data_IF_752088887513
#
_entry.id   IF_752088887513
#
_cell.length_a   1.000
_cell.length_b   1.000
_cell.length_c   1.000
_cell.angle_alpha   90.00
_cell.angle_beta   90.00
_cell.angle_gamma   90.00
#
_symmetry.space_group_name_H-M   'P 1'
#
loop_
_entity.id
_entity.type
_entity.pdbx_description
1 polymer ?
#
# COMPACT_ATOMS: atom_id res chain seq x y z
N UNK A 1 5.56 -3.44 -10.96
CA UNK A 1 4.93 -3.05 -9.64
C UNK A 1 4.14 -1.25 -9.32
N UNK A 2 4.49 -1.07 -10.12
CA UNK A 2 3.93 0.80 -10.44
C UNK A 2 2.19 0.60 -10.44
N UNK A 3 1.74 0.04 -11.32
CA UNK A 3 0.30 -0.35 -11.56
C UNK A 3 -0.08 -0.78 -10.15
N UNK A 4 0.50 -1.97 -9.63
CA UNK A 4 -0.02 -2.69 -8.41
C UNK A 4 -0.02 -2.05 -7.51
N UNK A 5 0.72 -1.25 -7.02
CA UNK A 5 1.03 0.21 -6.02
C UNK A 5 -0.07 0.75 -6.13
N UNK A 6 -0.31 1.84 -7.32
CA UNK A 6 -1.39 2.27 -7.47
C UNK A 6 -2.33 2.15 -7.55
N UNK A 7 -3.13 0.95 -7.77
CA UNK A 7 -4.02 -0.10 -7.78
C UNK A 7 -4.48 -0.28 -6.34
N UNK A 8 -3.21 -0.44 -5.42
CA UNK A 8 -3.51 -0.66 -4.07
C UNK A 8 -3.90 0.31 -3.15
N UNK A 9 -3.28 1.64 -3.72
CA UNK A 9 -3.48 3.09 -2.76
C UNK A 9 -5.02 2.98 -3.35
N UNK A 10 -5.72 2.92 -5.11
CA UNK A 10 -7.22 3.12 -4.75
C UNK A 10 -8.10 2.48 -4.19
N UNK A 11 -7.57 1.28 -3.62
CA UNK A 11 -8.59 0.03 -3.55
C UNK A 11 -8.62 0.90 -1.59
N UNK A 12 -7.83 0.60 -0.99
CA UNK A 12 -7.01 1.13 0.17
C UNK A 12 -7.84 2.50 1.19
N UNK A 13 -8.15 3.47 -0.49
CA UNK A 13 -8.57 4.83 0.29
C UNK A 13 -9.60 5.07 0.40
N UNK A 14 -10.14 5.93 1.50
CA UNK A 14 -11.70 5.90 1.90
C UNK A 14 -12.15 6.65 0.88
N UNK A 15 -11.30 7.55 0.92
CA UNK A 15 -12.27 9.00 -0.08
C UNK A 15 -12.35 9.12 -1.36
N UNK A 16 -11.75 7.68 -2.29
CA UNK A 16 -11.67 7.01 -3.26
C UNK A 16 -12.99 5.83 -3.61
N UNK A 17 -14.24 6.00 -2.93
CA UNK A 17 -15.29 5.22 -2.81
C UNK A 17 -14.71 3.65 -2.05
N UNK A 18 -14.73 3.56 -0.64
CA UNK A 18 -14.12 2.61 -0.55
C UNK A 18 -14.69 1.44 -0.61
N UNK A 19 -14.22 0.42 -0.83
CA UNK A 19 -14.33 -0.98 -1.04
C UNK A 19 -14.64 -1.53 0.45
N UNK A 20 -16.03 -2.24 0.45
CA UNK A 20 -16.27 -2.99 1.83
C UNK A 20 -15.69 -3.79 2.06
N UNK A 21 -14.42 -3.38 3.61
CA UNK A 21 -13.98 -4.03 4.07
C UNK A 21 -13.49 -5.87 4.04
N UNK A 22 -15.18 -6.64 3.63
CA UNK A 22 -14.96 -7.66 3.53
C UNK A 22 -14.55 -7.82 2.30
N UNK A 23 -14.56 -7.63 0.92
CA UNK A 23 -14.15 -7.37 -0.07
C UNK A 23 -13.00 -6.47 -0.73
N UNK A 24 -12.60 -5.75 0.16
CA UNK A 24 -10.83 -5.29 -0.48
C UNK A 24 -10.13 -6.64 -0.27
N UNK A 25 -9.89 -8.13 0.15
CA UNK A 25 -8.67 -9.06 -0.34
C UNK A 25 -9.14 -9.34 -1.69
N UNK A 26 -10.41 -9.50 -1.81
CA UNK A 26 -10.65 -9.73 -3.33
C UNK A 26 -10.55 -9.14 -4.24
N UNK A 27 -10.53 -7.80 -4.45
CA UNK A 27 -10.75 -6.61 -5.10
C UNK A 27 -8.74 -6.45 -5.40
N UNK A 28 -7.98 -6.93 -4.47
CA UNK A 28 -6.54 -7.18 -4.21
C UNK A 28 -6.28 -8.25 -4.72
N UNK A 29 -6.56 -9.76 -4.88
CA UNK A 29 -6.42 -10.66 -5.53
C UNK A 29 -6.68 -10.50 -7.24
N UNK A 30 -7.76 -9.89 -7.38
CA UNK A 30 -8.15 -9.57 -8.88
C UNK A 30 -7.26 -8.92 -9.49
N UNK A 31 -6.68 -7.73 -8.63
CA UNK A 31 -5.78 -6.92 -9.53
C UNK A 31 -4.46 -7.63 -9.65
N UNK A 32 -4.13 -8.53 -8.65
CA UNK A 32 -2.75 -9.19 -8.56
C UNK A 32 -3.05 -10.42 -10.10
N UNK A 33 -4.00 -10.23 -10.47
CA UNK A 33 -4.54 -12.01 -11.34
C UNK A 33 -4.22 -10.79 -12.33
N UNK A 34 -5.05 -9.63 -12.96
CA UNK A 34 -4.92 -9.14 -13.99
C UNK A 34 -3.75 -8.47 -14.65
N UNK A 35 -2.80 -8.40 -13.25
CA UNK A 35 -1.42 -7.98 -13.81
C UNK A 35 -0.55 -8.72 -14.16
N UNK A 36 -0.93 -9.87 -13.35
CA UNK A 36 -0.77 -11.35 -13.82
C UNK A 36 -0.72 -11.84 -15.32
N UNK A 37 -2.04 -12.24 -15.64
CA UNK A 37 -2.59 -11.95 -17.24
C UNK A 37 -1.38 -11.57 -18.15
N UNK A 38 -1.65 -10.49 -17.58
CA UNK A 38 -1.17 -8.79 -18.93
C UNK A 38 0.38 -9.27 -19.15
N UNK A 39 0.98 -9.25 -17.93
CA UNK A 39 2.46 -8.86 -18.16
C UNK A 39 3.33 -9.74 -17.52
N UNK A 40 2.71 -10.90 -17.20
CA UNK A 40 3.50 -12.04 -16.05
C UNK A 40 4.66 -12.84 -17.36
N UNK A 41 4.56 -13.07 -18.24
CA UNK A 41 5.43 -13.83 -18.85
C UNK A 41 6.45 -12.82 -19.18
N UNK A 42 6.93 -11.63 -19.03
CA UNK A 42 7.57 -10.69 -19.42
C UNK A 42 9.17 -11.38 -18.23
N UNK A 43 8.52 -11.23 -17.42
CA UNK A 43 9.58 -11.43 -16.00
C UNK A 43 9.63 -12.30 -15.15
N UNK A 44 8.39 -12.79 -14.89
CA UNK A 44 7.71 -13.81 -14.07
C UNK A 44 7.11 -13.94 -12.48
N UNK A 45 6.56 -12.30 -13.21
CA UNK A 45 6.24 -11.68 -11.76
C UNK A 45 6.60 -11.17 -10.52
N UNK A 46 8.27 -10.50 -10.95
CA UNK A 46 8.88 -9.98 -9.86
C UNK A 46 8.58 -8.38 -9.83
N UNK A 47 7.54 -8.74 -8.84
CA UNK A 47 6.90 -7.25 -8.15
C UNK A 47 6.91 -7.25 -7.00
N UNK A 48 7.85 -8.51 -6.04
CA UNK A 48 8.29 -8.28 -4.33
C UNK A 48 9.25 -8.73 -4.39
N UNK A 49 10.30 -7.38 -3.73
CA UNK A 49 12.03 -7.93 -3.93
C UNK A 49 11.90 -9.13 -2.72
N UNK A 50 11.15 -9.61 -1.47
CA UNK A 50 11.25 -10.75 -0.75
C UNK A 50 10.90 -11.88 -0.79
N UNK A 51 9.93 -12.15 -1.99
CA UNK A 51 9.29 -13.08 -3.00
C UNK A 51 10.86 -13.89 -3.58
N UNK A 52 11.51 -12.82 -4.62
CA UNK A 52 12.09 -13.41 -5.24
C UNK A 52 13.72 -13.79 -4.41
N UNK A 53 14.01 -12.90 -3.78
CA UNK A 53 14.98 -13.15 -2.69
C UNK A 53 15.52 -14.18 -2.15
N UNK A 54 13.90 -14.84 -1.16
CA UNK A 54 13.64 -15.77 0.07
C UNK A 54 13.53 -17.21 -1.43
N UNK A 55 13.15 -17.11 -2.20
CA UNK A 55 13.07 -17.94 -3.49
C UNK A 55 14.61 -18.51 -3.86
N UNK A 56 15.40 -17.37 -3.98
CA UNK A 56 17.01 -17.71 -3.99
C UNK A 56 17.72 -18.29 -3.14
N UNK A 57 17.78 -17.57 -1.80
CA UNK A 57 18.15 -18.22 -0.69
C UNK A 57 17.93 -19.33 -0.77
N UNK A 58 16.63 -19.82 -0.21
CA UNK A 58 16.72 -21.43 -0.23
C UNK A 58 17.19 -22.07 -1.15
N UNK A 59 16.88 -21.50 -2.52
CA UNK A 59 17.86 -22.91 -3.56
C UNK A 59 19.29 -22.68 -3.51
N UNK A 60 19.77 -21.32 -2.92
CA UNK A 60 21.05 -21.51 -2.80
C UNK A 60 21.42 -22.94 -1.29
N UNK A 61 20.84 -23.13 -0.18
CA UNK A 61 20.60 -23.41 0.39
C UNK A 61 20.44 -25.07 0.15
N UNK A 62 19.40 -25.19 -0.60
CA UNK A 62 19.32 -26.30 -1.18
C UNK A 62 19.96 -27.48 -2.23
N UNK A 63 21.10 -26.63 -2.27
CA UNK A 63 22.35 -27.20 -3.13
C UNK A 63 22.61 -26.48 -4.76
N UNK A 64 21.98 -25.40 -5.05
CA UNK A 64 22.03 -25.61 -6.51
C UNK A 64 23.14 -24.10 -6.73
N UNK A 65 23.85 -23.60 -5.49
CA UNK A 65 24.94 -23.33 -5.53
C UNK A 65 24.79 -21.72 -5.76
N UNK A 66 26.07 -21.05 -5.95
CA UNK A 66 26.30 -19.87 -6.05
C UNK A 66 25.46 -18.88 -8.20
N UNK A 67 25.25 -19.83 -8.46
CA UNK A 67 24.47 -20.14 -10.30
C UNK A 67 23.07 -19.26 -9.90
N UNK A 68 22.35 -19.41 -8.88
CA UNK A 68 21.26 -18.87 -8.45
C UNK A 68 20.78 -16.77 -8.59
N UNK A 69 22.45 -16.29 -8.30
CA UNK A 69 23.10 -15.18 -7.95
C UNK A 69 23.18 -14.44 -9.86
N UNK A 70 24.21 -15.76 -10.20
CA UNK A 70 25.04 -15.29 -11.95
C UNK A 70 23.74 -15.49 -12.68
N UNK A 71 23.02 -16.30 -12.71
CA UNK A 71 22.44 -16.55 -14.10
C UNK A 71 21.61 -15.64 -14.60
N UNK A 72 22.00 -15.43 -15.81
CA UNK A 72 21.38 -14.22 -17.07
C UNK A 72 22.16 -12.39 -16.37
N UNK A 73 23.75 -12.67 -16.51
CA UNK A 73 24.43 -11.22 -16.29
C UNK A 73 23.98 -10.57 -14.59
N UNK A 74 23.58 -11.54 -14.03
CA UNK A 74 23.33 -11.29 -12.54
C UNK A 74 21.52 -10.57 -12.22
N UNK A 75 20.81 -11.45 -12.43
CA UNK A 75 19.68 -10.85 -13.37
C UNK A 75 19.01 -10.43 -11.65
N UNK A 76 19.64 -10.91 -10.75
CA UNK A 76 18.79 -10.97 -9.58
C UNK A 76 18.66 -9.82 -8.64
N UNK A 77 19.38 -8.46 -9.29
CA UNK A 77 19.20 -7.51 -8.75
C UNK A 77 18.24 -6.75 -9.33
N UNK A 78 17.66 -6.95 -10.62
CA UNK A 78 16.29 -6.19 -11.24
C UNK A 78 14.68 -6.36 -10.43
N UNK A 79 14.59 -7.96 -10.02
CA UNK A 79 13.71 -8.31 -9.34
C UNK A 79 13.60 -7.18 -7.52
N UNK A 80 15.19 -6.84 -7.36
CA UNK A 80 15.24 -6.11 -6.37
C UNK A 80 15.21 -4.72 -6.41
N UNK A 81 15.86 -3.89 -6.83
CA UNK A 81 15.75 -2.56 -7.35
C UNK A 81 14.65 -2.11 -7.94
N UNK A 82 13.84 -3.08 -9.39
CA UNK A 82 12.93 -2.46 -9.99
C UNK A 82 11.16 -2.51 -9.35
N UNK A 83 11.40 -2.96 -8.58
CA UNK A 83 9.93 -3.19 -7.38
C UNK A 83 10.29 -2.33 -6.47
N UNK A 84 11.02 -1.64 -5.51
CA UNK A 84 11.16 -0.68 -5.19
C UNK A 84 11.16 0.74 -5.76
N UNK A 85 11.74 0.59 -7.03
CA UNK A 85 11.44 2.30 -7.89
C UNK A 85 10.23 2.26 -8.52
N UNK A 86 9.44 1.34 -8.79
CA UNK A 86 8.16 1.39 -9.39
C UNK A 86 7.07 1.35 -8.36
N UNK A 87 7.67 0.40 -6.89
CA UNK A 87 6.26 1.09 -5.69
C UNK A 87 6.30 2.27 -6.01
N UNK A 88 7.34 3.48 -5.48
CA UNK A 88 7.39 4.61 -5.07
C UNK A 88 6.78 5.76 -6.31
N UNK A 89 7.16 4.83 -7.43
CA UNK A 89 6.56 5.97 -8.53
C UNK A 89 4.88 5.45 -8.77
N UNK A 90 4.53 4.15 -8.46
CA UNK A 90 3.11 4.42 -8.88
C UNK A 90 2.27 4.73 -7.41
N UNK A 91 2.96 4.91 -6.31
CA UNK A 91 2.17 5.95 -4.65
C UNK A 91 2.27 7.23 -5.21
N UNK A 92 3.26 7.63 -5.78
CA UNK A 92 3.62 9.19 -6.10
C UNK A 92 2.73 9.57 -7.30
N UNK A 93 2.67 8.72 -8.17
CA UNK A 93 1.35 8.41 -8.88
C UNK A 93 -0.10 9.05 -8.60
N UNK A 94 -0.23 8.29 -7.65
CA UNK A 94 -1.38 8.01 -7.23
C UNK A 94 -1.82 9.01 -6.18
N UNK A 95 -1.18 9.41 -5.69
CA UNK A 95 -0.91 10.42 -4.86
C UNK A 95 -1.12 11.60 -5.39
N UNK A 96 -0.36 12.32 -6.39
CA UNK A 96 -0.33 13.65 -7.34
C UNK A 96 -1.32 13.49 -8.00
N UNK A 97 -2.17 12.66 -8.93
CA UNK A 97 -3.23 12.47 -9.57
C UNK A 97 -4.63 12.27 -8.82
N UNK A 98 -4.70 11.39 -7.69
CA UNK A 98 -5.98 10.96 -6.77
C UNK A 98 -6.19 12.06 -5.44
N UNK A 99 -5.06 11.49 -5.16
CA UNK A 99 -5.23 12.07 -3.78
C UNK A 99 -5.54 13.46 -3.44
N UNK A 100 -4.67 14.14 -4.08
CA UNK A 100 -4.51 15.86 -4.13
C UNK A 100 -6.05 16.34 -4.75
N UNK A 101 -6.37 15.67 -5.24
CA UNK A 101 -7.78 16.17 -6.12
C UNK A 101 -9.28 16.20 -5.02
N UNK A 102 -8.95 15.24 -3.82
CA UNK A 102 -9.67 15.28 -2.70
C UNK A 102 -10.52 16.69 -1.95
N UNK A 103 -11.76 16.51 -2.07
CA UNK A 103 -12.33 17.17 -1.03
C UNK A 103 -11.82 17.62 0.10
N UNK A 104 -11.66 19.00 0.49
CA UNK A 104 -10.88 18.82 1.78
C UNK A 104 -11.54 19.25 2.97
N UNK A 105 -12.73 18.99 3.07
CA UNK A 105 -13.83 18.71 3.94
C UNK A 105 -14.19 17.59 4.80
N UNK A 106 -13.72 16.18 4.22
CA UNK A 106 -13.44 14.92 4.55
C UNK A 106 -12.59 14.66 5.20
N UNK A 107 -11.74 15.49 5.20
CA UNK A 107 -10.14 15.54 6.12
C UNK A 107 -10.73 15.91 7.62
N UNK A 108 -10.90 17.33 7.40
CA UNK A 108 -11.77 17.62 8.21
C UNK A 108 -12.66 17.07 9.44
N UNK A 109 -14.01 16.32 8.69
CA UNK A 109 -14.20 15.39 9.74
C UNK A 109 -14.04 14.20 9.85
N UNK A 110 -13.01 13.78 9.47
CA UNK A 110 -12.14 12.80 10.65
C UNK A 110 -11.06 13.49 11.44
N UNK A 111 -10.74 14.52 11.23
CA UNK A 111 -9.67 14.85 12.55
C UNK A 111 -10.77 15.48 13.49
N UNK A 112 -11.78 16.29 13.03
CA UNK A 112 -13.27 16.44 14.33
C UNK A 112 -13.69 15.35 14.85
N UNK A 113 -13.62 14.30 14.27
CA UNK A 113 -13.72 12.87 14.80
C UNK A 113 -13.06 11.77 15.73
N UNK A 114 -11.41 11.89 15.24
CA UNK A 114 -10.92 11.75 15.94
C UNK A 114 -10.46 11.94 17.44
N UNK A 115 -9.60 13.25 17.15
CA UNK A 115 -10.26 14.21 17.94
C UNK A 115 -11.18 15.48 18.20
N UNK A 116 -12.35 14.95 19.05
CA UNK A 116 -13.11 16.07 19.04
C UNK A 116 -12.38 17.42 20.34
N UNK A 117 -12.47 18.30 19.50
CA UNK A 117 -11.90 19.48 19.89
C UNK A 117 -12.59 19.79 21.15
N UNK A 118 -11.36 19.80 22.41
CA UNK A 118 -11.72 20.23 23.59
C UNK A 118 -12.68 21.54 23.52
N UNK A 119 -13.70 21.50 23.05
CA UNK A 119 -14.37 22.88 23.02
C UNK A 119 -15.98 22.56 23.59
N UNK A 120 -15.76 21.51 24.25
CA UNK A 120 -16.86 21.79 25.48
C UNK A 120 -16.06 22.98 26.18
N UNK A 121 -17.27 24.21 26.43
CA UNK A 121 -16.88 24.99 27.00
C UNK A 121 -17.12 24.37 29.01
N UNK A 122 -15.98 23.83 29.56
CA UNK A 122 -16.63 23.46 30.63
C UNK A 122 -17.35 24.36 31.91
N UNK A 123 -18.53 23.70 31.76
CA UNK A 123 -19.40 23.99 32.29
C UNK A 123 -19.59 24.57 33.75
N UNK A 124 -18.62 25.44 33.94
CA UNK A 124 -18.09 26.06 35.54
C UNK A 124 -18.87 26.78 36.11
N UNK A 125 -20.36 26.32 35.80
CA UNK A 125 -21.50 26.61 36.45
C UNK A 125 -21.80 25.28 36.91
N UNK A 126 -21.59 24.73 37.33
CA UNK A 126 -21.89 22.81 37.93
C UNK A 126 -21.24 22.84 38.77
N UNK A 127 -20.26 23.31 39.25
CA UNK A 127 -19.28 23.09 40.28
C UNK A 127 -19.32 24.36 41.67
N UNK A 128 -20.19 25.02 41.34
CA UNK A 128 -20.44 26.36 42.43
C UNK A 128 -21.74 25.49 43.18
N UNK A 129 -22.51 24.73 42.95
CA UNK A 129 -23.63 23.82 43.28
C UNK A 129 -23.72 22.90 44.35
N UNK A 130 -22.33 22.32 44.79
CA UNK A 130 -21.60 21.15 45.70
C UNK A 130 -20.61 21.79 46.69
N UNK A 131 -21.43 23.36 47.12
CA UNK A 131 -20.63 23.73 48.56
C UNK A 131 -21.81 24.18 49.39
N UNK A 132 -22.95 24.14 49.82
CA UNK A 132 -23.94 24.37 50.36
C UNK A 132 -24.43 22.96 50.76
#
# INVERSE_FOLDING_TARGET
TALLLCGLFAIGDELNKPANPYSQPSAVALLVVGVGMAFGMNTGFALNPARDLGTRLFTLCAGWGSQVFTLRDAYFWVPIAAPLLGGAIGAGVYVGLVEHHHPRECTQQQEEAQFPAVTEPVDLLSTSSYKQ
#
